data_IF_775590124563
#
_entry.id   IF_775590124563
#
_cell.length_a   1.000
_cell.length_b   1.000
_cell.length_c   1.000
_cell.angle_alpha   90.00
_cell.angle_beta   90.00
_cell.angle_gamma   90.00
#
_symmetry.space_group_name_H-M   'P 1'
#
loop_
_entity.id
_entity.type
_entity.pdbx_description
1 polymer ?
#
# COMPACT_ATOMS: atom_id res chain seq x y z
N UNK A 1 5.94 -26.31 20.80
CA UNK A 1 4.82 -25.97 19.58
C UNK A 1 4.22 -27.19 19.69
N UNK A 2 2.30 -26.25 19.62
CA UNK A 2 1.46 -27.67 19.42
C UNK A 2 1.64 -27.89 18.24
N UNK A 3 1.31 -29.49 18.42
CA UNK A 3 1.17 -30.39 16.81
C UNK A 3 -0.36 -30.91 16.81
N UNK A 4 -1.01 -30.03 16.01
CA UNK A 4 -2.58 -30.02 15.75
C UNK A 4 -2.69 -31.35 14.80
N UNK A 5 -3.84 -31.95 15.05
CA UNK A 5 -3.92 -33.33 14.21
C UNK A 5 -5.07 -32.75 12.98
N UNK A 6 -5.76 -32.42 13.77
CA UNK A 6 -7.12 -31.99 13.16
C UNK A 6 -8.19 -30.91 13.99
N UNK A 7 -9.08 -30.15 13.45
CA UNK A 7 -9.45 -28.92 13.89
C UNK A 7 -11.05 -29.31 13.53
N UNK A 8 -11.65 -29.31 13.98
CA UNK A 8 -13.68 -29.35 13.29
C UNK A 8 -14.03 -28.27 14.61
N UNK A 9 -14.73 -27.29 13.29
CA UNK A 9 -15.67 -26.78 13.46
C UNK A 9 -16.97 -26.73 13.19
N UNK A 10 -17.68 -26.75 14.83
CA UNK A 10 -19.17 -26.77 14.65
C UNK A 10 -19.96 -25.49 14.75
N UNK A 11 -20.38 -25.62 13.60
CA UNK A 11 -21.90 -24.40 13.26
C UNK A 11 -22.43 -23.84 14.55
N UNK A 12 -22.58 -22.42 14.44
CA UNK A 12 -23.08 -21.93 15.46
C UNK A 12 -23.84 -20.89 14.82
N UNK A 13 -24.96 -20.90 15.06
CA UNK A 13 -26.33 -19.98 14.83
C UNK A 13 -26.08 -18.31 15.50
N UNK A 14 -26.62 -17.57 14.73
CA UNK A 14 -26.73 -16.30 15.44
C UNK A 14 -27.58 -15.99 16.31
N UNK A 15 -27.22 -15.82 17.50
CA UNK A 15 -28.12 -15.10 18.28
C UNK A 15 -28.01 -13.89 18.73
N UNK A 16 -29.14 -12.74 18.46
CA UNK A 16 -28.60 -11.68 18.51
C UNK A 16 -29.07 -10.93 19.81
N UNK A 17 -29.20 -12.25 20.74
CA UNK A 17 -29.26 -11.78 22.48
C UNK A 17 -27.76 -11.86 22.51
N UNK A 18 -27.19 -11.95 22.55
CA UNK A 18 -25.97 -12.10 23.22
C UNK A 18 -24.28 -11.08 22.89
N UNK A 19 -24.38 -10.89 24.05
CA UNK A 19 -23.37 -9.45 24.25
C UNK A 19 -21.84 -10.00 23.41
N UNK A 20 -21.41 -11.18 22.65
CA UNK A 20 -20.22 -11.55 21.81
C UNK A 20 -21.01 -12.00 20.72
N UNK A 21 -20.43 -11.50 19.62
CA UNK A 21 -20.69 -12.24 18.40
C UNK A 21 -20.11 -13.33 17.77
N UNK A 22 -20.61 -14.49 18.41
CA UNK A 22 -19.96 -15.82 18.38
C UNK A 22 -20.50 -16.30 16.76
N UNK A 23 -19.41 -16.65 15.83
CA UNK A 23 -19.28 -17.33 14.25
C UNK A 23 -19.06 -18.51 14.49
N UNK A 24 -18.12 -18.67 15.12
CA UNK A 24 -17.85 -20.08 15.32
C UNK A 24 -17.19 -21.27 16.52
N UNK A 25 -17.59 -22.08 16.53
CA UNK A 25 -17.31 -23.45 17.95
C UNK A 25 -15.99 -23.84 17.12
N UNK A 26 -14.62 -24.15 17.85
CA UNK A 26 -13.41 -24.81 17.14
C UNK A 26 -13.41 -26.02 18.14
N UNK A 27 -13.30 -27.33 17.71
CA UNK A 27 -12.59 -28.70 18.77
C UNK A 27 -11.45 -29.07 17.89
N UNK A 28 -10.65 -29.06 18.85
CA UNK A 28 -8.97 -29.28 18.72
C UNK A 28 -8.56 -30.55 19.30
N UNK A 29 -8.26 -31.24 18.26
CA UNK A 29 -7.33 -32.40 18.34
C UNK A 29 -5.90 -32.29 18.56
N UNK A 30 -4.93 -32.55 19.04
CA UNK A 30 -3.66 -32.46 19.08
C UNK A 30 -2.76 -34.32 19.15
N UNK A 31 -1.98 -33.86 18.51
CA UNK A 31 -1.04 -35.22 18.55
C UNK A 31 0.04 -35.06 20.31
N UNK A 32 0.14 -34.40 20.94
CA UNK A 32 0.74 -33.90 21.89
C UNK A 32 0.15 -33.06 22.85
N UNK A 33 -0.86 -32.61 22.66
CA UNK A 33 -2.01 -32.66 23.80
C UNK A 33 -3.01 -32.69 24.12
N UNK A 34 -3.94 -32.51 24.97
CA UNK A 34 -5.21 -32.93 24.73
C UNK A 34 -6.13 -32.18 24.42
N UNK A 35 -7.51 -32.52 23.96
CA UNK A 35 -8.36 -32.28 23.03
C UNK A 35 -8.91 -30.98 23.86
N UNK A 36 -9.04 -30.27 23.13
CA UNK A 36 -9.66 -28.68 23.17
C UNK A 36 -10.99 -29.01 22.99
N UNK A 37 -12.34 -28.58 23.65
CA UNK A 37 -13.48 -28.91 23.03
C UNK A 37 -14.41 -27.63 23.04
N UNK A 38 -14.76 -26.71 22.18
CA UNK A 38 -15.84 -25.69 22.41
C UNK A 38 -14.74 -24.36 22.61
N UNK A 39 -13.92 -24.38 22.05
CA UNK A 39 -13.28 -22.97 21.85
C UNK A 39 -13.82 -22.05 21.29
N UNK A 40 -14.50 -20.74 21.25
CA UNK A 40 -15.59 -20.17 20.77
C UNK A 40 -14.40 -18.84 20.12
N UNK A 41 -15.00 -18.82 18.53
CA UNK A 41 -14.36 -17.69 17.83
C UNK A 41 -15.42 -16.44 17.85
N UNK A 42 -15.20 -15.42 18.05
CA UNK A 42 -15.84 -14.22 18.79
C UNK A 42 -15.40 -13.22 17.87
N UNK A 43 -15.95 -12.06 17.75
CA UNK A 43 -15.83 -10.64 17.56
C UNK A 43 -16.52 -9.65 17.93
N UNK A 44 -16.34 -8.67 17.94
CA UNK A 44 -16.80 -7.46 18.91
C UNK A 44 -16.08 -5.70 18.86
N UNK A 45 -16.76 -4.87 19.03
CA UNK A 45 -16.26 -3.74 18.84
C UNK A 45 -15.40 -3.08 19.74
N UNK A 46 -14.30 -2.78 19.52
CA UNK A 46 -13.56 -2.53 20.75
C UNK A 46 -13.59 -1.27 21.68
N UNK A 47 -13.11 -1.73 22.60
CA UNK A 47 -14.16 -0.55 23.87
C UNK A 47 -12.27 -0.08 24.72
N UNK A 48 -10.99 -0.75 24.45
CA UNK A 48 -10.05 -0.39 25.05
C UNK A 48 -9.00 -0.31 24.20
N UNK A 49 -7.50 -0.02 24.64
CA UNK A 49 -6.23 0.27 23.74
C UNK A 49 -5.82 -1.25 24.22
N UNK A 50 -5.85 -2.06 25.39
CA UNK A 50 -5.26 -3.19 25.70
C UNK A 50 -5.46 -4.50 24.70
N UNK A 51 -4.13 -5.18 24.22
CA UNK A 51 -4.24 -6.05 23.37
C UNK A 51 -5.58 -7.59 23.75
N UNK A 52 -5.20 -7.42 25.05
CA UNK A 52 -6.15 -8.06 25.76
C UNK A 52 -7.72 -7.70 26.26
N UNK A 53 -8.47 -8.81 26.12
CA UNK A 53 -9.93 -8.61 26.96
C UNK A 53 -9.89 -8.51 28.28
N UNK A 54 -10.54 -8.28 29.20
CA UNK A 54 -10.78 -8.46 30.66
C UNK A 54 -10.42 -10.00 30.86
N UNK A 55 -11.22 -10.82 29.76
CA UNK A 55 -10.93 -12.24 30.39
C UNK A 55 -9.71 -12.24 29.56
N UNK A 56 -9.01 -11.88 28.91
CA UNK A 56 -7.58 -12.50 29.15
C UNK A 56 -7.40 -12.60 27.44
N UNK A 57 -8.47 -12.95 26.75
CA UNK A 57 -8.47 -13.52 25.15
C UNK A 57 -7.33 -12.12 24.39
N UNK A 58 -6.68 -12.89 23.29
CA UNK A 58 -5.79 -12.06 22.37
C UNK A 58 -6.83 -11.14 21.63
N UNK A 59 -6.83 -9.98 21.17
CA UNK A 59 -7.73 -9.07 20.48
C UNK A 59 -6.78 -9.17 18.56
N UNK A 60 -7.22 -9.81 17.75
CA UNK A 60 -6.82 -9.78 16.53
C UNK A 60 -7.67 -8.73 16.04
N UNK A 61 -6.95 -7.45 15.64
CA UNK A 61 -7.81 -6.08 15.04
C UNK A 61 -7.97 -6.81 13.58
N UNK A 62 -9.49 -6.21 12.82
CA UNK A 62 -9.29 -6.84 11.40
C UNK A 62 -8.74 -5.23 10.22
N UNK A 63 -8.48 -4.03 11.46
CA UNK A 63 -7.94 -2.82 10.57
C UNK A 63 -6.93 -2.53 11.78
N UNK A 64 -5.11 -2.54 11.69
CA UNK A 64 -4.46 -2.09 11.89
C UNK A 64 -4.38 -0.40 12.75
N UNK A 65 -4.76 0.04 11.89
CA UNK A 65 -5.02 1.30 10.97
C UNK A 65 -6.28 1.80 11.79
N UNK A 66 -7.50 1.12 12.11
CA UNK A 66 -8.79 1.60 12.64
C UNK A 66 -9.08 0.18 13.92
N UNK A 67 -8.43 0.53 15.08
CA UNK A 67 -9.07 -0.70 15.79
C UNK A 67 -10.22 -0.59 16.08
N UNK A 68 -11.35 -0.49 15.65
CA UNK A 68 -12.75 -0.29 16.04
C UNK A 68 -13.02 -1.84 16.53
N UNK A 69 -12.60 -2.70 15.73
CA UNK A 69 -13.49 -4.09 15.50
C UNK A 69 -12.61 -5.48 15.86
N UNK A 70 -12.46 -6.13 17.03
CA UNK A 70 -11.62 -7.02 17.03
C UNK A 70 -12.26 -8.44 16.90
N UNK A 71 -11.12 -9.64 15.91
CA UNK A 71 -11.73 -10.74 16.68
C UNK A 71 -11.07 -11.43 17.38
N UNK A 72 -11.37 -12.64 18.03
CA UNK A 72 -10.73 -13.01 19.32
C UNK A 72 -10.91 -14.71 19.62
N UNK A 73 -10.55 -15.52 20.62
CA UNK A 73 -10.74 -16.76 20.53
C UNK A 73 -10.72 -16.67 22.06
N UNK A 74 -11.76 -17.47 22.50
CA UNK A 74 -12.43 -17.62 23.97
C UNK A 74 -12.00 -19.47 24.23
N UNK A 75 -11.05 -19.69 24.99
CA UNK A 75 -10.87 -21.02 25.26
C UNK A 75 -11.42 -21.32 26.59
N UNK A 76 -12.04 -22.34 26.42
CA UNK A 76 -12.74 -23.19 27.77
C UNK A 76 -11.68 -23.12 29.26
N UNK A 77 -12.04 -22.65 29.72
CA UNK A 77 -11.56 -22.55 31.55
C UNK A 77 -10.23 -23.31 32.06
N UNK A 78 -10.58 -24.69 32.00
CA UNK A 78 -10.24 -25.76 32.06
C UNK A 78 -8.85 -26.21 31.13
N UNK A 79 -8.27 -25.15 30.29
CA UNK A 79 -7.53 -25.33 29.43
C UNK A 79 -6.03 -25.03 30.40
N UNK A 80 -5.29 -25.32 30.22
CA UNK A 80 -3.55 -25.33 30.43
C UNK A 80 -2.66 -25.03 29.11
N UNK A 81 -3.25 -24.25 28.33
CA UNK A 81 -2.50 -23.56 27.77
C UNK A 81 -2.02 -22.55 28.08
N UNK A 82 -0.33 -21.60 27.66
CA UNK A 82 0.40 -20.45 28.19
C UNK A 82 -0.55 -19.66 26.88
N UNK A 83 0.08 -18.49 28.23
CA UNK A 83 -0.11 -17.27 26.88
C UNK A 83 -0.57 -16.83 25.28
N UNK A 84 1.68 -17.40 24.91
CA UNK A 84 1.84 -17.75 23.92
C UNK A 84 1.03 -18.45 22.88
N UNK A 85 0.89 -19.54 23.77
CA UNK A 85 0.13 -20.59 22.87
C UNK A 85 -1.14 -20.32 22.79
N UNK A 86 -1.67 -19.44 23.43
CA UNK A 86 -2.91 -18.98 23.08
C UNK A 86 -3.37 -18.07 21.87
N UNK A 87 -2.39 -17.36 22.15
CA UNK A 87 -2.18 -16.27 20.82
C UNK A 87 -1.82 -17.20 19.68
N UNK A 88 -0.63 -18.41 19.53
CA UNK A 88 -0.40 -18.83 18.61
C UNK A 88 -1.70 -19.79 17.69
N UNK A 89 -2.65 -20.11 18.94
CA UNK A 89 -3.52 -21.25 18.66
C UNK A 89 -4.61 -20.46 17.96
N UNK A 90 -4.77 -19.55 19.06
CA UNK A 90 -6.39 -18.53 18.33
C UNK A 90 -6.03 -17.84 17.09
N UNK A 91 -4.74 -17.09 16.89
CA UNK A 91 -4.40 -16.70 15.21
C UNK A 91 -4.53 -18.07 13.87
N UNK A 92 -4.21 -18.96 14.47
CA UNK A 92 -4.56 -20.52 13.57
C UNK A 92 -5.74 -20.40 13.20
N UNK A 93 -7.11 -20.85 14.64
CA UNK A 93 -8.02 -20.92 14.21
C UNK A 93 -8.99 -19.75 13.66
N UNK A 94 -8.62 -18.58 14.05
CA UNK A 94 -9.10 -17.16 13.13
C UNK A 94 -8.38 -17.18 12.09
N UNK A 95 -7.31 -17.60 11.42
CA UNK A 95 -6.85 -17.73 10.07
C UNK A 95 -7.88 -18.85 9.12
N UNK A 96 -7.70 -20.04 9.98
CA UNK A 96 -8.76 -20.98 9.34
C UNK A 96 -10.16 -20.70 8.97
N UNK A 97 -10.34 -19.79 9.93
CA UNK A 97 -12.28 -19.74 9.69
C UNK A 97 -12.13 -17.84 9.39
N UNK A 98 -11.20 -17.47 9.48
CA UNK A 98 -11.16 -15.93 8.64
C UNK A 98 -11.63 -15.17 7.73
N UNK A 99 -11.95 -16.37 6.69
CA UNK A 99 -12.99 -15.94 5.68
C UNK A 99 -14.38 -15.93 6.01
N UNK A 100 -14.37 -15.75 7.23
CA UNK A 100 -15.89 -15.84 7.63
C UNK A 100 -16.28 -13.70 7.92
N UNK A 101 -17.01 -13.71 6.76
CA UNK A 101 -16.71 -12.24 6.74
C UNK A 101 -17.01 -11.52 5.38
N UNK A 102 -17.48 -10.31 5.26
CA UNK A 102 -17.21 -8.97 4.12
C UNK A 102 -16.06 -8.17 4.17
N UNK A 103 -15.08 -8.25 3.17
CA UNK A 103 -14.54 -8.01 2.59
C UNK A 103 -15.17 -6.63 1.45
N UNK A 104 -14.66 -5.88 1.21
CA UNK A 104 -14.45 -4.90 0.21
C UNK A 104 -13.85 -4.27 -0.20
N UNK A 105 -13.30 -4.47 -1.73
CA UNK A 105 -12.40 -3.92 -2.35
C UNK A 105 -13.42 -2.29 -2.56
N UNK A 106 -12.17 -1.32 -2.62
CA UNK A 106 -12.53 -0.12 -3.30
C UNK A 106 -12.53 -0.76 -4.97
N UNK A 107 -13.79 -0.95 -5.29
CA UNK A 107 -13.69 -1.08 -7.26
C UNK A 107 -14.46 -0.17 -7.57
N UNK A 108 -14.13 0.11 -9.07
CA UNK A 108 -14.62 0.99 -9.82
C UNK A 108 -15.84 0.70 -10.17
N UNK A 109 -17.12 0.99 -10.45
CA UNK A 109 -18.37 0.95 -11.05
C UNK A 109 -17.97 0.58 -12.94
N UNK A 110 -17.00 0.81 -13.37
CA UNK A 110 -16.35 0.27 -14.62
C UNK A 110 -16.25 -0.98 -14.84
N UNK A 111 -15.61 -1.66 -13.96
CA UNK A 111 -16.06 -3.49 -13.60
C UNK A 111 -17.35 -3.80 -13.77
N UNK A 112 -18.62 -3.13 -13.90
CA UNK A 112 -19.87 -3.83 -14.03
C UNK A 112 -19.64 -4.06 -15.81
N UNK A 113 -19.39 -3.19 -16.47
CA UNK A 113 -19.49 -3.58 -17.99
C UNK A 113 -18.27 -4.94 -18.22
N UNK A 114 -18.81 -6.11 -18.92
CA UNK A 114 -18.55 -7.85 -18.93
C UNK A 114 -17.13 -7.15 -20.34
N UNK A 115 -15.83 -6.35 -19.61
CA UNK A 115 -14.90 -6.72 -20.36
C UNK A 115 -14.24 -8.07 -20.04
N UNK A 116 -14.08 -8.89 -21.04
CA UNK A 116 -13.01 -9.87 -20.50
C UNK A 116 -12.04 -9.70 -21.55
N UNK A 117 -10.78 -9.70 -20.98
CA UNK A 117 -9.79 -9.33 -22.37
C UNK A 117 -9.40 -10.41 -22.50
N UNK A 118 -9.40 -11.59 -22.46
CA UNK A 118 -8.92 -12.29 -23.55
C UNK A 118 -10.21 -12.71 -24.41
N UNK A 119 -11.33 -12.98 -24.62
CA UNK A 119 -12.45 -13.03 -25.25
C UNK A 119 -12.50 -11.61 -26.23
N UNK A 120 -12.17 -10.40 -25.90
CA UNK A 120 -11.96 -9.68 -26.70
C UNK A 120 -10.71 -9.56 -27.75
N UNK A 121 -9.28 -9.64 -26.81
CA UNK A 121 -8.13 -10.02 -27.49
C UNK A 121 -8.34 -10.80 -28.37
N UNK A 122 -8.74 -12.13 -28.56
CA UNK A 122 -8.88 -12.76 -29.65
C UNK A 122 -9.75 -12.36 -30.68
N UNK A 123 -10.49 -11.39 -30.85
CA UNK A 123 -11.59 -10.62 -31.88
C UNK A 123 -10.38 -9.48 -32.45
N UNK A 124 -9.70 -9.51 -32.21
CA UNK A 124 -8.15 -8.32 -32.97
C UNK A 124 -7.54 -9.50 -33.94
N UNK A 125 -7.72 -9.08 -35.18
CA UNK A 125 -6.74 -8.98 -36.05
C UNK A 125 -5.43 -8.40 -35.99
N UNK A 126 -4.41 -9.20 -35.54
CA UNK A 126 -2.86 -8.23 -35.04
C UNK A 126 -2.56 -8.80 -36.47
N UNK A 127 -1.90 -7.21 -37.27
CA UNK A 127 -1.48 -6.82 -38.43
C UNK A 127 -0.14 -7.88 -38.25
N UNK A 128 0.58 -8.40 -39.67
CA UNK A 128 1.89 -8.70 -39.79
C UNK A 128 2.37 -7.63 -38.68
N UNK A 129 3.71 -8.02 -38.03
CA UNK A 129 4.67 -6.79 -38.02
C UNK A 129 4.59 -5.51 -36.68
N UNK A 130 3.09 -5.77 -36.87
CA UNK A 130 2.45 -5.41 -35.19
C UNK A 130 3.28 -5.58 -34.33
N UNK A 131 3.56 -4.21 -33.54
CA UNK A 131 4.30 -4.04 -32.51
C UNK A 131 3.50 -2.98 -31.51
N UNK A 132 3.74 -3.19 -29.62
CA UNK A 132 2.88 -2.75 -29.03
C UNK A 132 3.02 -1.04 -29.34
N UNK A 133 4.48 -0.68 -29.32
CA UNK A 133 5.00 0.53 -29.65
C UNK A 133 4.31 1.52 -30.59
N UNK A 134 3.85 0.84 -31.82
CA UNK A 134 3.90 1.53 -32.76
C UNK A 134 2.44 2.15 -32.83
N UNK A 135 1.79 2.35 -31.56
CA UNK A 135 1.35 3.39 -31.24
C UNK A 135 1.24 4.36 -29.84
N UNK A 136 1.40 5.49 -29.66
CA UNK A 136 1.91 5.92 -28.31
C UNK A 136 1.09 6.21 -27.56
N UNK A 137 1.84 6.15 -26.23
CA UNK A 137 1.35 6.29 -25.33
C UNK A 137 0.17 7.24 -24.63
N UNK A 138 0.43 8.51 -25.30
CA UNK A 138 -0.95 9.07 -25.29
C UNK A 138 -2.49 9.17 -25.82
N UNK A 139 -1.90 8.58 -26.97
CA UNK A 139 -3.13 8.15 -27.66
C UNK A 139 -4.02 7.43 -26.77
N UNK A 140 -5.49 7.90 -26.95
CA UNK A 140 -6.68 7.29 -25.75
C UNK A 140 -7.74 6.55 -26.82
N UNK A 141 -8.60 6.11 -26.52
CA UNK A 141 -9.55 5.58 -27.09
C UNK A 141 -10.31 6.77 -28.36
N UNK A 142 -10.44 7.34 -28.01
CA UNK A 142 -10.80 8.51 -28.95
C UNK A 142 -9.47 9.48 -29.49
N UNK A 143 -9.22 9.16 -30.95
CA UNK A 143 -8.03 9.09 -31.64
C UNK A 143 -8.76 10.48 -32.51
N UNK A 144 -7.99 11.65 -32.58
CA UNK A 144 -8.52 12.67 -33.53
C UNK A 144 -7.71 12.76 -34.80
N UNK A 145 -7.52 12.85 -36.14
CA UNK A 145 -7.23 12.62 -37.41
C UNK A 145 -6.07 12.66 -37.92
N UNK A 146 -4.95 14.42 -36.39
CA UNK A 146 -3.95 14.16 -36.80
C UNK A 146 -3.28 13.08 -36.46
N UNK A 147 -3.13 12.36 -35.64
CA UNK A 147 -2.59 11.57 -34.44
C UNK A 147 -3.05 10.07 -35.63
N UNK A 148 -4.11 9.80 -35.44
CA UNK A 148 -4.58 8.89 -36.59
C UNK A 148 -3.72 8.90 -37.98
N UNK A 149 -3.06 9.93 -38.72
CA UNK A 149 -2.99 10.02 -40.01
C UNK A 149 -1.58 10.26 -39.55
N UNK A 150 -0.76 10.13 -38.52
CA UNK A 150 0.60 10.23 -38.18
C UNK A 150 1.33 9.09 -38.00
N UNK A 151 0.22 7.70 -37.09
CA UNK A 151 0.35 6.38 -36.72
C UNK A 151 0.14 5.64 -38.54
N UNK A 152 -0.62 5.98 -38.87
CA UNK A 152 -0.72 5.17 -40.88
C UNK A 152 0.48 5.26 -41.15
N UNK A 153 1.17 6.77 -41.56
CA UNK A 153 2.36 7.41 -41.90
C UNK A 153 3.48 6.54 -41.33
N UNK A 154 3.63 6.55 -39.98
CA UNK A 154 4.80 5.85 -39.26
C UNK A 154 5.12 3.89 -40.10
N UNK A 155 3.50 3.41 -39.64
CA UNK A 155 3.28 2.35 -39.86
C UNK A 155 2.17 1.61 -41.66
N UNK A 156 2.51 1.87 -42.37
CA UNK A 156 1.05 1.98 -43.35
C UNK A 156 0.89 0.52 -43.69
N UNK A 157 1.02 -0.46 -42.71
CA UNK A 157 1.08 -1.97 -42.22
C UNK A 157 -0.31 -2.00 -42.10
N UNK A 158 -0.95 -1.03 -40.74
CA UNK A 158 -2.10 -1.08 -40.09
C UNK A 158 -2.81 -0.28 -40.30
N UNK A 159 -4.55 -0.79 -40.23
CA UNK A 159 -5.49 0.13 -40.66
C UNK A 159 -6.29 0.94 -39.50
N UNK A 160 -6.83 1.67 -39.79
CA UNK A 160 -7.93 2.91 -38.99
C UNK A 160 -8.85 1.72 -38.10
N UNK A 161 -9.31 0.90 -38.84
CA UNK A 161 -10.52 0.13 -37.69
C UNK A 161 -9.13 -0.57 -36.90
N UNK A 162 -8.29 -1.56 -37.17
CA UNK A 162 -7.16 -1.95 -36.35
C UNK A 162 -6.97 -1.18 -35.43
N UNK A 163 -6.28 0.03 -35.68
CA UNK A 163 -6.03 1.37 -34.47
C UNK A 163 -7.42 1.10 -33.50
N UNK A 164 -8.40 1.66 -33.92
CA UNK A 164 -9.84 2.13 -33.14
C UNK A 164 -9.97 0.45 -32.19
N UNK A 165 -9.77 -0.07 -32.96
CA UNK A 165 -10.47 -1.37 -32.02
C UNK A 165 -9.58 -1.82 -31.02
N UNK A 166 -7.97 -1.53 -30.91
CA UNK A 166 -6.90 -2.22 -30.56
C UNK A 166 -6.91 -1.07 -29.68
N UNK A 167 -6.87 0.35 -30.04
CA UNK A 167 -6.67 1.84 -28.75
C UNK A 167 -8.19 1.06 -27.51
N UNK A 168 -9.29 0.85 -28.24
CA UNK A 168 -9.79 0.68 -26.92
C UNK A 168 -9.99 -0.68 -26.12
N UNK A 169 -9.62 -1.40 -26.93
CA UNK A 169 -9.21 -2.68 -26.35
C UNK A 169 -8.09 -2.16 -24.71
N UNK A 170 -6.90 -1.79 -25.30
CA UNK A 170 -5.93 -1.28 -24.58
C UNK A 170 -6.70 -0.39 -22.92
N UNK A 171 -7.40 0.84 -23.64
CA UNK A 171 -8.18 1.39 -22.94
C UNK A 171 -8.89 0.66 -21.78
N UNK A 172 -9.63 -0.36 -22.44
CA UNK A 172 -10.78 -1.21 -21.59
C UNK A 172 -9.41 -2.07 -20.11
N UNK A 173 -8.24 -2.45 -20.99
CA UNK A 173 -7.35 -3.40 -20.22
C UNK A 173 -6.88 -2.41 -19.13
N UNK A 174 -6.74 -1.03 -19.15
CA UNK A 174 -5.44 -0.82 -18.01
C UNK A 174 -6.44 0.10 -17.04
N UNK A 175 -8.23 -0.20 -16.72
CA UNK A 175 -8.97 -0.27 -16.24
C UNK A 175 -8.96 -1.06 -15.00
N UNK A 176 -8.61 -2.27 -15.31
CA UNK A 176 -8.71 -3.10 -14.63
C UNK A 176 -7.55 -3.36 -13.76
N UNK A 177 -7.82 -3.93 -12.53
CA UNK A 177 -6.55 -4.32 -11.84
C UNK A 177 -5.09 -4.83 -12.35
N UNK A 178 -4.41 -4.54 -11.96
CA UNK A 178 -3.21 -5.03 -12.46
C UNK A 178 -2.71 -6.23 -12.37
N UNK A 179 -2.87 -6.85 -11.51
CA UNK A 179 -3.14 -8.81 -11.15
C UNK A 179 -3.86 -9.42 -12.58
N UNK A 180 -5.00 -8.22 -12.92
CA UNK A 180 -6.15 -8.73 -13.64
C UNK A 180 -5.85 -8.72 -15.21
N UNK A 181 -4.48 -7.69 -15.53
CA UNK A 181 -4.42 -7.70 -16.51
C UNK A 181 -2.86 -8.20 -16.91
N UNK A 182 -1.73 -8.92 -15.84
CA UNK A 182 -0.51 -9.05 -16.00
C UNK A 182 -0.27 -9.65 -16.87
N UNK A 183 -1.65 -10.71 -16.87
CA UNK A 183 -1.64 -11.90 -18.48
C UNK A 183 -1.02 -11.50 -20.01
N UNK A 184 -1.62 -9.95 -19.67
CA UNK A 184 -1.53 -9.57 -21.04
C UNK A 184 -0.81 -8.32 -21.58
N UNK A 185 0.64 -8.07 -20.21
CA UNK A 185 1.62 -7.45 -20.85
C UNK A 185 2.17 -7.58 -22.03
N UNK A 186 2.53 -8.58 -22.76
CA UNK A 186 2.85 -8.48 -24.09
C UNK A 186 1.75 -8.31 -25.13
N UNK A 187 0.76 -7.96 -24.99
CA UNK A 187 0.21 -7.29 -26.23
C UNK A 187 -0.21 -5.81 -26.08
N UNK A 188 0.42 -5.22 -24.73
CA UNK A 188 0.48 -3.44 -24.38
C UNK A 188 1.39 -2.75 -24.13
N UNK A 189 1.81 -1.73 -24.55
CA UNK A 189 2.95 -1.38 -24.24
C UNK A 189 3.11 -0.81 -23.29
N UNK A 190 3.93 -1.37 -22.30
CA UNK A 190 3.67 -0.89 -20.98
C UNK A 190 4.17 0.96 -20.72
N UNK A 191 4.41 1.66 -21.22
CA UNK A 191 4.44 2.62 -21.70
C UNK A 191 3.20 3.76 -20.80
N UNK A 192 2.09 3.01 -21.81
CA UNK A 192 0.43 3.26 -22.21
C UNK A 192 0.11 3.31 -20.85
N UNK A 193 0.51 1.74 -20.00
CA UNK A 193 0.20 1.80 -18.70
C UNK A 193 0.61 2.54 -17.46
N UNK A 194 1.98 2.81 -17.95
CA UNK A 194 2.62 4.11 -16.92
C UNK A 194 1.58 5.55 -16.96
N UNK A 195 1.11 5.82 -18.47
CA UNK A 195 0.13 7.05 -18.48
C UNK A 195 -1.07 6.88 -18.15
N UNK A 196 -2.13 5.73 -18.11
CA UNK A 196 -3.31 5.58 -18.44
C UNK A 196 -3.87 4.89 -17.10
N UNK A 197 -3.19 3.78 -16.22
CA UNK A 197 -3.52 3.12 -15.43
C UNK A 197 -3.81 4.02 -14.01
N UNK A 198 -4.34 4.12 -13.35
CA UNK A 198 -4.74 4.56 -12.09
C UNK A 198 -4.51 4.21 -10.82
N UNK A 199 -4.22 2.70 -11.26
CA UNK A 199 -4.36 1.36 -9.80
C UNK A 199 -2.67 1.17 -9.67
N UNK A 200 -1.51 1.79 -10.62
CA UNK A 200 -0.38 1.30 -9.96
C UNK A 200 0.20 1.72 -9.08
N UNK A 201 0.38 0.58 -7.91
CA UNK A 201 1.16 0.89 -6.76
C UNK A 201 2.64 0.90 -6.96
N UNK A 202 3.25 1.73 -5.59
CA UNK A 202 5.17 2.08 -6.19
C UNK A 202 5.64 0.99 -6.31
N UNK A 203 4.69 -0.42 -5.00
CA UNK A 203 5.48 -1.32 -5.34
C UNK A 203 5.42 -2.68 -6.69
N UNK A 204 4.16 -2.16 -7.64
CA UNK A 204 4.42 -2.45 -8.82
C UNK A 204 4.75 -2.68 -9.92
N UNK A 205 5.14 -1.12 -9.88
CA UNK A 205 6.07 -0.38 -10.28
C UNK A 205 7.50 -0.45 -10.29
N UNK A 206 8.12 -0.96 -8.76
CA UNK A 206 9.63 -1.43 -8.55
C UNK A 206 9.74 -2.56 -9.08
N UNK A 207 8.48 -3.92 -8.91
CA UNK A 207 8.38 -4.78 -9.22
C UNK A 207 8.98 -5.26 -10.89
N UNK A 208 8.48 -4.21 -11.67
CA UNK A 208 8.71 -3.94 -12.76
C UNK A 208 9.32 -2.79 -14.41
N UNK A 209 10.50 -2.48 -12.87
CA UNK A 209 11.10 -1.26 -12.91
C UNK A 209 11.91 -1.15 -14.37
N UNK A 210 12.44 -2.52 -14.82
CA UNK A 210 12.82 -2.19 -16.52
C UNK A 210 12.17 -2.17 -17.06
N UNK A 211 10.48 -2.21 -17.28
CA UNK A 211 9.37 -1.58 -17.96
C UNK A 211 9.19 -0.58 -17.62
N UNK A 212 9.04 -0.14 -16.87
CA UNK A 212 8.61 1.74 -16.29
C UNK A 212 9.05 2.71 -17.12
N UNK A 213 8.12 3.12 -18.16
CA UNK A 213 8.54 4.11 -18.95
C UNK A 213 8.21 5.82 -18.07
N UNK A 214 9.79 6.01 -17.52
CA UNK A 214 9.36 7.27 -16.44
C UNK A 214 8.65 8.78 -17.64
N UNK A 215 8.76 8.71 -19.18
CA UNK A 215 8.37 9.81 -19.50
C UNK A 215 6.92 9.79 -19.99
N UNK A 216 6.28 8.72 -19.59
CA UNK A 216 4.52 8.84 -19.13
C UNK A 216 4.68 8.58 -18.20
N UNK A 217 5.09 8.30 -17.46
CA UNK A 217 3.89 7.83 -15.67
C UNK A 217 4.18 9.38 -15.55
N UNK A 218 5.19 10.18 -15.25
CA UNK A 218 5.32 11.55 -15.04
C UNK A 218 3.50 12.43 -15.49
N UNK A 219 3.41 12.11 -16.25
CA UNK A 219 1.74 12.73 -16.42
C UNK A 219 0.15 12.03 -15.97
N UNK A 220 0.72 10.75 -15.13
CA UNK A 220 -0.15 9.95 -14.12
C UNK A 220 -0.54 10.48 -13.00
N UNK A 221 -0.97 11.83 -12.53
CA UNK A 221 -1.24 12.21 -11.44
C UNK A 221 -1.57 11.39 -10.24
N UNK A 222 -2.74 10.70 -10.76
CA UNK A 222 -2.94 9.54 -9.38
C UNK A 222 -2.14 8.32 -8.84
N UNK A 223 -1.37 8.18 -9.71
CA UNK A 223 -0.28 7.60 -9.72
C UNK A 223 0.66 8.21 -8.12
N UNK A 224 1.23 9.57 -8.75
CA UNK A 224 2.15 10.33 -8.96
C UNK A 224 1.58 10.68 -7.02
N UNK A 225 0.71 11.08 -7.08
CA UNK A 225 0.04 11.35 -6.13
C UNK A 225 0.30 10.95 -4.75
N UNK A 226 0.33 9.08 -4.76
CA UNK A 226 0.58 8.00 -3.83
C UNK A 226 1.72 7.68 -3.32
N UNK A 227 3.23 8.28 -5.02
CA UNK A 227 4.74 7.58 -4.83
C UNK A 227 5.09 8.30 -3.60
N UNK A 228 5.99 7.30 -2.96
CA UNK A 228 6.65 8.06 -1.68
C UNK A 228 7.86 9.32 -2.64
N UNK A 229 8.37 10.14 -1.73
CA UNK A 229 9.35 11.03 -2.23
C UNK A 229 10.70 10.29 -2.91
N UNK A 230 11.50 9.05 -2.19
CA UNK A 230 12.12 8.46 -3.42
C UNK A 230 11.88 7.87 -4.63
N UNK A 231 10.44 7.72 -4.89
CA UNK A 231 10.62 6.91 -6.04
C UNK A 231 10.05 8.50 -7.07
N UNK A 232 9.59 9.63 -6.54
CA UNK A 232 9.32 10.52 -7.35
C UNK A 232 10.65 11.21 -7.89
N UNK A 233 11.67 11.33 -6.83
CA UNK A 233 13.15 11.39 -6.92
C UNK A 233 13.62 10.65 -7.93
N UNK A 234 13.51 9.17 -7.65
CA UNK A 234 13.70 8.46 -9.16
C UNK A 234 13.31 9.14 -10.71
N UNK A 235 11.97 9.02 -10.44
CA UNK A 235 11.10 9.82 -11.66
C UNK A 235 12.62 11.06 -12.34
N UNK A 236 12.38 12.12 -11.58
CA UNK A 236 12.92 12.70 -11.88
C UNK A 236 14.60 12.99 -12.06
N UNK A 237 15.46 12.09 -11.73
CA UNK A 237 16.69 11.87 -11.58
C UNK A 237 16.85 11.18 -13.51
N UNK A 238 16.25 10.29 -13.25
CA UNK A 238 15.92 9.39 -14.72
C UNK A 238 15.43 10.36 -15.80
N UNK A 239 14.47 10.77 -15.24
CA UNK A 239 14.03 11.99 -16.80
C UNK A 239 15.53 13.05 -17.02
N UNK A 240 16.01 13.04 -16.09
CA UNK A 240 17.23 14.19 -16.32
C UNK A 240 18.20 13.26 -17.20
N UNK A 241 18.21 11.92 -16.38
CA UNK A 241 19.56 11.35 -17.15
C UNK A 241 19.35 10.66 -18.79
N UNK A 242 18.19 10.31 -18.83
CA UNK A 242 17.28 10.41 -20.65
C UNK A 242 17.74 11.77 -21.45
N UNK A 243 17.92 13.02 -20.64
CA UNK A 243 17.46 14.25 -20.98
C UNK A 243 16.31 14.82 -21.68
N UNK A 244 15.26 14.10 -21.30
CA UNK A 244 13.90 14.21 -21.40
C UNK A 244 13.11 15.32 -20.93
N UNK A 245 12.11 15.75 -21.82
CA UNK A 245 11.29 16.66 -20.94
C UNK A 245 10.56 16.40 -19.36
N UNK A 246 11.14 17.38 -18.80
CA UNK A 246 9.73 17.48 -17.16
C UNK A 246 9.42 18.34 -17.45
N UNK A 247 7.70 17.39 -16.37
CA UNK A 247 6.27 18.18 -16.68
C UNK A 247 6.54 19.41 -16.56
N UNK A 248 5.88 20.23 -17.33
CA UNK A 248 5.34 21.79 -16.77
C UNK A 248 4.61 22.06 -15.42
N UNK A 249 4.37 21.03 -15.05
CA UNK A 249 3.20 20.87 -14.07
C UNK A 249 3.69 21.38 -12.95
N UNK A 250 5.40 20.74 -12.58
CA UNK A 250 6.24 20.85 -11.35
C UNK A 250 8.03 21.01 -11.79
N UNK A 251 8.00 21.39 -13.20
CA UNK A 251 9.34 21.27 -13.49
C UNK A 251 10.14 22.46 -12.69
N UNK A 252 9.44 23.53 -12.56
CA UNK A 252 10.03 24.93 -11.79
C UNK A 252 9.66 24.67 -10.09
N UNK A 253 9.38 23.11 -9.72
CA UNK A 253 8.81 22.90 -8.31
C UNK A 253 9.18 21.73 -7.51
N UNK A 254 10.32 21.06 -8.51
CA UNK A 254 10.59 19.63 -8.23
C UNK A 254 10.50 19.46 -6.81
N UNK A 255 11.30 20.27 -5.80
CA UNK A 255 11.54 19.79 -4.23
C UNK A 255 10.18 19.96 -3.49
N UNK A 256 9.21 20.70 -4.02
CA UNK A 256 7.69 20.84 -3.57
C UNK A 256 7.56 19.08 -4.29
N UNK A 257 7.46 18.78 -5.25
CA UNK A 257 6.52 17.90 -5.62
C UNK A 257 6.98 16.23 -4.99
N UNK A 258 8.21 16.36 -4.53
CA UNK A 258 9.37 15.54 -4.59
C UNK A 258 8.79 15.06 -2.91
N UNK A 259 8.59 16.33 -2.06
CA UNK A 259 8.44 16.09 -0.57
C UNK A 259 6.60 16.44 -0.46
N UNK A 260 6.07 16.97 -1.15
CA UNK A 260 5.02 17.34 -0.20
C UNK A 260 3.65 15.93 -1.11
N UNK A 261 3.28 15.23 0.05
CA UNK A 261 1.98 14.39 -0.09
C UNK A 261 1.45 14.62 -0.99
N UNK A 262 0.83 15.72 -0.85
CA UNK A 262 -0.70 16.60 -0.92
C UNK A 262 -0.47 16.95 -2.67
N UNK A 263 0.84 17.41 -3.01
CA UNK A 263 0.83 18.04 -4.19
C UNK A 263 -0.04 17.76 -5.47
N UNK A 264 -0.37 16.42 -5.57
CA UNK A 264 -1.71 15.91 -6.73
C UNK A 264 -2.38 15.05 -5.99
N UNK A 265 -2.96 15.48 -4.27
CA UNK A 265 -3.78 15.01 -4.03
C UNK A 265 -5.49 15.62 -4.64
N UNK A 266 -5.90 16.26 -5.03
CA UNK A 266 -6.63 16.47 -6.08
C UNK A 266 -6.82 15.44 -7.53
N UNK A 267 -5.73 15.36 -7.78
CA UNK A 267 -6.05 14.08 -8.88
C UNK A 267 -6.41 12.53 -8.68
N UNK A 268 -7.92 12.17 -8.61
CA UNK A 268 -8.46 10.70 -8.16
C UNK A 268 -8.12 9.93 -8.85
N UNK A 269 -8.16 10.62 -10.68
CA UNK A 269 -8.59 9.17 -11.26
C UNK A 269 -7.99 9.85 -12.76
N UNK A 270 -7.99 9.31 -13.77
CA UNK A 270 -7.60 9.32 -15.26
C UNK A 270 -8.58 8.95 -16.39
N UNK A 271 -9.49 10.40 -16.64
CA UNK A 271 -10.23 10.27 -17.82
C UNK A 271 -9.44 10.46 -19.03
N UNK A 272 -9.69 9.24 -20.22
CA UNK A 272 -9.00 9.56 -21.08
C UNK A 272 -10.57 9.70 -21.91
N UNK A 273 -11.73 10.04 -21.92
CA UNK A 273 -13.01 10.47 -22.51
C UNK A 273 -13.45 11.59 -21.89
N UNK A 274 -13.92 12.46 -22.83
CA UNK A 274 -14.98 13.58 -21.90
C UNK A 274 -16.12 12.60 -22.06
N UNK A 275 -16.51 12.59 -20.76
CA UNK A 275 -17.65 11.76 -20.67
C UNK A 275 -18.94 12.84 -20.13
N UNK A 276 -19.49 13.43 -21.67
CA UNK A 276 -20.65 14.64 -21.87
C UNK A 276 -22.31 13.52 -21.91
N UNK A 277 -21.90 12.25 -21.39
CA UNK A 277 -23.01 11.45 -21.23
C UNK A 277 -23.42 10.06 -20.20
N UNK A 278 -22.34 10.17 -18.71
CA UNK A 278 -23.00 9.91 -17.56
C UNK A 278 -23.46 10.56 -17.10
N UNK A 279 -24.85 10.51 -16.87
CA UNK A 279 -25.96 11.32 -15.54
C UNK A 279 -24.76 11.30 -14.28
N UNK A 280 -24.90 12.69 -13.93
CA UNK A 280 -24.18 12.77 -12.48
C UNK A 280 -24.88 11.85 -11.45
N UNK A 281 -24.60 10.77 -11.65
CA UNK A 281 -24.99 9.81 -10.27
C UNK A 281 -23.90 9.84 -9.48
N UNK A 282 -23.62 10.98 -8.25
CA UNK A 282 -22.64 10.91 -7.18
C UNK A 282 -22.25 9.70 -7.13
N UNK A 283 -20.77 9.64 -6.94
CA UNK A 283 -19.56 8.31 -7.05
C UNK A 283 -20.20 7.53 -6.04
N UNK A 284 -21.40 6.97 -5.72
CA UNK A 284 -21.59 5.56 -4.49
C UNK A 284 -20.11 5.23 -4.98
N UNK A 285 -19.44 5.21 -4.07
CA UNK A 285 -18.64 3.72 -3.48
C UNK A 285 -19.23 2.52 -3.56
N UNK A 286 -19.61 1.71 -3.99
CA UNK A 286 -20.08 0.37 -4.15
C UNK A 286 -19.35 -0.85 -3.77
N UNK A 287 -19.05 -1.08 -2.28
CA UNK A 287 -18.80 -1.98 -1.31
C UNK A 287 -18.90 -3.47 -2.33
N UNK A 288 -17.75 -3.78 -3.05
CA UNK A 288 -18.26 -5.03 -3.72
C UNK A 288 -17.78 -6.34 -2.44
N UNK A 289 -18.74 -6.86 -2.19
CA UNK A 289 -18.90 -8.23 -1.59
C UNK A 289 -18.48 -8.93 -2.12
N UNK A 290 -17.26 -9.69 -1.65
CA UNK A 290 -16.58 -11.35 -2.34
C UNK A 290 -17.11 -12.19 -1.64
N UNK A 291 -17.86 -13.11 -2.46
CA UNK A 291 -17.73 -14.72 -2.21
C UNK A 291 -16.59 -15.29 -2.16
N UNK A 292 -15.83 -15.64 -1.42
CA UNK A 292 -14.54 -16.45 -1.97
C UNK A 292 -15.59 -18.10 -2.41
N UNK A 293 -16.01 -17.76 -3.88
CA UNK A 293 -16.11 -19.13 -4.33
C UNK A 293 -14.96 -20.40 -4.05
N UNK A 294 -14.78 -20.96 -3.40
CA UNK A 294 -13.97 -21.67 -3.17
C UNK A 294 -14.20 -23.37 -4.12
N UNK A 295 -14.45 -23.29 -5.14
CA UNK A 295 -14.14 -23.74 -6.42
C UNK A 295 -15.51 -25.10 -6.21
N UNK A 296 -15.15 -26.45 -6.90
CA UNK A 296 -16.36 -27.40 -6.98
C UNK A 296 -16.63 -28.30 -5.82
N UNK A 297 -15.81 -27.91 -4.75
CA UNK A 297 -15.33 -28.62 -3.72
C UNK A 297 -16.03 -28.22 -2.70
N UNK A 298 -17.06 -27.53 -2.48
CA UNK A 298 -17.77 -26.33 -0.96
C UNK A 298 -17.57 -27.54 0.52
N UNK A 299 -17.00 -27.27 0.74
CA UNK A 299 -17.47 -27.89 2.48
C UNK A 299 -18.68 -27.28 3.06
N UNK A 300 -19.58 -28.43 3.63
CA UNK A 300 -20.30 -28.42 4.15
C UNK A 300 -20.36 -27.26 5.48
N UNK A 301 -21.11 -25.99 5.38
CA UNK A 301 -21.01 -25.12 6.99
C UNK A 301 -20.09 -23.82 5.90
N UNK A 302 -20.22 -23.59 4.78
CA UNK A 302 -19.26 -22.86 3.86
C UNK A 302 -20.46 -21.43 3.65
N UNK A 303 -21.60 -21.56 4.13
CA UNK A 303 -22.51 -21.16 3.30
C UNK A 303 -23.20 -19.93 4.04
N UNK A 304 -22.29 -18.89 5.44
CA UNK A 304 -23.03 -17.73 5.86
C UNK A 304 -21.58 -16.44 5.87
N UNK A 305 -21.73 -15.61 4.50
CA UNK A 305 -21.32 -14.35 4.57
C UNK A 305 -21.95 -13.75 5.63
N UNK A 306 -21.07 -13.12 6.23
CA UNK A 306 -21.56 -11.94 7.42
C UNK A 306 -21.81 -10.28 6.64
N UNK A 307 -22.74 -10.00 6.28
CA UNK A 307 -22.54 -8.37 5.87
C UNK A 307 -21.97 -7.62 6.52
N UNK A 308 -21.36 -7.39 6.72
CA UNK A 308 -20.80 -5.78 7.53
C UNK A 308 -19.49 -6.03 8.39
N UNK A 309 -19.37 -7.09 7.94
CA UNK A 309 -18.40 -7.48 9.00
C UNK A 309 -16.91 -7.58 8.38
N UNK A 310 -15.27 -6.81 8.35
CA UNK A 310 -14.51 -6.82 7.39
C UNK A 310 -13.76 -8.77 8.12
N UNK A 311 -13.43 -9.39 6.81
CA UNK A 311 -12.67 -10.89 6.90
C UNK A 311 -11.48 -10.51 7.33
N UNK A 312 -10.63 -11.42 8.28
CA UNK A 312 -9.48 -11.24 8.35
C UNK A 312 -8.66 -11.52 7.03
N UNK A 313 -9.33 -12.46 5.83
CA UNK A 313 -8.82 -12.40 4.77
C UNK A 313 -8.44 -11.02 3.99
N UNK A 314 -9.15 -10.06 4.56
CA UNK A 314 -9.05 -8.15 4.01
C UNK A 314 -7.32 -8.54 4.32
N UNK A 315 -6.91 -8.93 5.19
CA UNK A 315 -4.76 -8.62 5.95
C UNK A 315 -4.19 -9.09 4.89
N UNK A 316 -4.60 -10.54 3.59
CA UNK A 316 -4.22 -10.84 2.50
C UNK A 316 -3.60 -9.49 1.63
N UNK A 317 -4.76 -8.59 1.22
CA UNK A 317 -4.44 -7.63 0.59
C UNK A 317 -3.90 -6.41 1.01
N UNK A 318 -3.64 -5.88 0.17
CA UNK A 318 -3.47 -4.27 0.60
C UNK A 318 -4.20 -3.28 0.53
N UNK A 319 -4.25 -2.12 0.76
CA UNK A 319 -5.19 -0.99 0.40
C UNK A 319 -5.91 -0.88 -0.55
N UNK A 320 -4.89 -1.72 -1.67
CA UNK A 320 -5.45 -0.66 -3.14
C UNK A 320 -5.65 -2.20 -3.52
N UNK A 321 -6.01 -3.87 -3.28
CA UNK A 321 -6.15 -4.94 -3.67
C UNK A 321 -5.62 -5.80 -3.77
N UNK A 322 -3.91 -5.67 -4.31
CA UNK A 322 -2.90 -6.68 -4.27
C UNK A 322 -2.71 -7.68 -3.09
N UNK A 323 -2.79 -8.74 -3.84
CA UNK A 323 -2.58 -9.85 -3.03
C UNK A 323 -0.54 -10.04 -1.87
N UNK A 324 -1.03 -9.66 -0.57
CA UNK A 324 0.18 -9.58 0.18
C UNK A 324 1.06 -10.54 -0.24
N UNK A 325 2.24 -10.44 -0.55
CA UNK A 325 3.11 -11.57 -0.57
C UNK A 325 3.42 -12.55 0.57
N UNK A 326 3.52 -13.85 0.34
CA UNK A 326 4.04 -14.82 1.58
C UNK A 326 5.35 -14.05 1.77
N UNK A 327 5.86 -14.39 2.82
CA UNK A 327 7.40 -14.31 2.92
C UNK A 327 8.16 -15.59 1.87
N UNK A 328 8.03 -16.84 1.17
CA UNK A 328 8.47 -17.08 0.00
C UNK A 328 8.60 -16.51 -0.98
N UNK A 329 7.45 -16.21 -1.41
CA UNK A 329 7.42 -15.72 -2.62
C UNK A 329 8.27 -14.29 -2.72
N UNK A 330 8.17 -13.10 -1.72
CA UNK A 330 8.76 -12.40 -1.22
C UNK A 330 10.39 -12.65 -1.40
N UNK A 331 10.54 -13.74 -0.75
CA UNK A 331 12.08 -14.04 -0.61
C UNK A 331 12.79 -14.28 -2.15
N UNK A 332 11.81 -15.07 -3.33
CA UNK A 332 11.76 -15.09 -4.88
C UNK A 332 12.58 -13.71 -5.46
N UNK A 333 11.26 -12.90 -4.92
CA UNK A 333 11.39 -11.55 -5.67
C UNK A 333 12.17 -10.63 -5.33
N UNK A 334 12.53 -10.31 -3.78
CA UNK A 334 13.50 -9.75 -3.43
C UNK A 334 15.19 -9.91 -4.01
N UNK A 335 15.69 -11.52 -4.52
CA UNK A 335 16.43 -12.26 -4.50
C UNK A 335 16.80 -11.75 -6.08
N UNK A 336 15.80 -11.22 -6.31
CA UNK A 336 15.97 -11.25 -8.15
C UNK A 336 16.12 -9.29 -8.36
N UNK A 337 16.07 -8.74 -7.42
CA UNK A 337 16.06 -7.20 -7.09
C UNK A 337 17.57 -6.76 -7.60
N UNK A 338 17.34 -5.77 -8.71
CA UNK A 338 18.32 -4.76 -9.09
C UNK A 338 18.95 -4.14 -7.67
N UNK A 339 20.22 -3.50 -7.39
CA UNK A 339 20.39 -2.46 -6.54
C UNK A 339 19.40 -1.07 -6.46
N UNK A 340 19.06 -0.75 -7.96
CA UNK A 340 18.15 0.12 -7.88
C UNK A 340 16.66 0.09 -7.24
N UNK A 341 16.17 -1.06 -7.53
CA UNK A 341 15.07 -1.99 -7.19
C UNK A 341 15.12 -1.78 -5.53
N UNK A 342 16.15 -2.11 -5.10
CA UNK A 342 16.55 -2.68 -3.65
C UNK A 342 16.26 -1.28 -2.45
N UNK A 343 17.14 0.03 -3.61
CA UNK A 343 16.72 1.23 -2.63
C UNK A 343 15.65 1.58 -2.72
N UNK A 344 14.92 1.53 -3.78
CA UNK A 344 13.69 2.36 -3.94
C UNK A 344 12.29 1.48 -2.88
N UNK A 345 12.24 -0.02 -2.85
CA UNK A 345 11.80 -0.74 -1.87
C UNK A 345 12.06 -0.67 -0.63
N UNK A 346 13.40 -0.37 -0.40
CA UNK A 346 13.84 0.17 1.17
C UNK A 346 13.17 1.65 1.60
N UNK A 347 12.60 2.23 0.75
CA UNK A 347 11.86 3.53 0.93
C UNK A 347 10.67 3.21 1.56
N UNK A 348 9.96 1.98 1.43
CA UNK A 348 8.23 2.02 1.30
C UNK A 348 8.07 -0.03 2.06
N UNK A 349 8.66 -0.42 2.39
CA UNK A 349 8.69 -2.03 3.10
C UNK A 349 8.48 -1.37 4.50
N UNK A 350 7.38 -2.45 5.08
CA UNK A 350 6.77 -2.32 6.46
C UNK A 350 7.95 -3.04 7.34
N UNK A 351 7.86 -2.69 8.64
CA UNK A 351 8.66 -3.35 9.54
C UNK A 351 9.14 -4.96 9.76
N UNK A 352 8.32 -5.66 8.93
CA UNK A 352 8.47 -7.24 9.27
C UNK A 352 9.63 -7.13 7.96
N UNK A 353 9.61 -6.78 6.70
CA UNK A 353 10.31 -6.98 5.95
C UNK A 353 11.57 -6.20 5.66
N UNK A 354 11.98 -5.16 6.57
CA UNK A 354 12.91 -4.70 7.26
C UNK A 354 13.50 -4.90 7.76
N UNK A 355 13.05 -5.78 9.08
CA UNK A 355 13.60 -6.91 9.79
C UNK A 355 13.95 -8.05 8.75
N UNK A 356 13.14 -8.94 8.15
CA UNK A 356 14.06 -9.77 7.44
C UNK A 356 14.92 -9.52 6.78
N UNK A 357 15.45 -8.27 6.17
CA UNK A 357 16.23 -8.19 5.10
C UNK A 357 17.29 -7.00 5.05
N UNK A 358 16.98 -6.54 6.35
CA UNK A 358 18.23 -5.88 7.05
C UNK A 358 19.24 -6.20 6.68
N UNK A 359 20.22 -7.19 6.47
CA UNK A 359 21.37 -7.52 6.07
C UNK A 359 21.86 -7.17 4.68
N UNK A 360 20.49 -6.80 4.20
CA UNK A 360 20.90 -6.40 2.31
C UNK A 360 19.96 -5.00 1.92
N UNK A 361 19.49 -4.74 2.50
CA UNK A 361 18.63 -3.44 2.78
C UNK A 361 19.76 -2.04 2.45
N UNK A 362 19.26 -0.97 1.45
CA UNK A 362 19.77 -0.10 1.63
C UNK A 362 19.29 1.13 2.46
N UNK A 363 20.10 0.97 4.07
CA UNK A 363 19.61 1.57 5.44
C UNK A 363 19.88 3.67 4.92
N UNK A 364 20.49 3.86 3.88
CA UNK A 364 20.86 5.14 3.80
C UNK A 364 19.39 5.58 3.03
N UNK A 365 18.99 4.99 2.15
CA UNK A 365 17.39 5.26 2.00
C UNK A 365 16.16 4.70 2.42
N UNK A 366 16.31 3.62 3.12
CA UNK A 366 15.51 3.20 4.38
C UNK A 366 15.29 4.84 5.61
N UNK A 367 16.35 5.03 5.83
CA UNK A 367 16.70 5.94 7.13
C UNK A 367 16.00 7.08 6.59
N UNK A 368 16.26 7.49 5.18
CA UNK A 368 15.75 8.65 4.44
C UNK A 368 14.79 8.94 4.43
N UNK A 369 13.58 8.06 4.19
CA UNK A 369 12.33 8.05 3.52
C UNK A 369 11.43 7.37 3.58
N UNK A 370 11.89 6.25 4.88
CA UNK A 370 10.67 5.19 5.45
C UNK A 370 9.87 5.61 6.43
N UNK A 371 8.49 5.93 6.37
CA UNK A 371 7.72 6.39 6.96
C UNK A 371 7.67 4.95 8.22
N UNK A 372 7.28 3.98 7.88
CA UNK A 372 7.56 3.17 8.90
C UNK A 372 8.77 2.92 10.05
N UNK A 373 9.36 3.68 10.21
CA UNK A 373 10.72 3.79 10.82
C UNK A 373 10.08 4.22 12.52
N UNK A 374 9.54 3.43 12.84
CA UNK A 374 8.79 3.42 14.43
C UNK A 374 10.35 3.78 15.51
N UNK A 375 9.99 4.51 16.27
CA UNK A 375 11.16 4.23 17.59
C UNK A 375 11.39 2.97 18.35
N UNK A 376 10.45 1.93 18.46
CA UNK A 376 11.20 0.68 19.25
C UNK A 376 11.79 -0.08 18.19
N UNK A 377 11.52 -0.09 16.13
CA UNK A 377 11.91 -0.32 15.47
C UNK A 377 13.08 -0.36 15.52
N UNK A 378 13.08 1.30 15.35
CA UNK A 378 14.95 2.21 15.37
C UNK A 378 15.72 1.47 16.64
N UNK A 379 15.38 1.37 17.93
CA UNK A 379 16.22 1.20 19.05
C UNK A 379 16.73 -0.31 18.99
N UNK A 380 15.91 -1.36 18.20
CA UNK A 380 16.58 -2.64 18.03
C UNK A 380 17.02 -2.82 16.99
N UNK A 381 17.12 -1.81 16.19
CA UNK A 381 18.44 -2.01 14.92
C UNK A 381 19.18 -0.92 14.74
N UNK A 382 19.74 -0.53 15.49
CA UNK A 382 20.50 1.20 16.51
C UNK A 382 21.71 1.01 15.41
N UNK A 383 22.25 -0.52 15.10
CA UNK A 383 23.45 -0.87 14.59
C UNK A 383 23.44 -0.31 12.79
N UNK A 384 22.25 -0.31 12.28
CA UNK A 384 22.09 -0.47 10.86
C UNK A 384 21.77 1.33 10.82
N UNK A 385 21.06 1.88 11.80
CA UNK A 385 20.83 3.41 11.21
C UNK A 385 21.75 4.44 10.61
N UNK A 386 21.68 4.80 9.48
CA UNK A 386 22.64 5.65 9.22
C UNK A 386 21.70 7.37 9.68
N UNK A 387 21.92 7.51 10.60
CA UNK A 387 22.14 8.82 11.49
C UNK A 387 21.64 10.37 10.42
N UNK A 388 22.62 10.40 9.40
CA UNK A 388 22.84 11.23 8.69
C UNK A 388 21.53 11.29 7.58
N UNK A 389 21.09 10.40 7.04
CA UNK A 389 20.40 10.24 5.92
C UNK A 389 19.11 10.70 7.17
N UNK A 390 19.12 9.71 8.30
CA UNK A 390 17.61 9.92 9.06
C UNK A 390 16.86 10.90 9.65
N UNK A 391 18.41 12.60 9.85
CA UNK A 391 18.21 13.47 10.12
C UNK A 391 17.46 14.46 8.69
N UNK A 392 17.04 14.06 7.68
CA UNK A 392 16.17 14.18 6.83
C UNK A 392 14.96 13.33 6.34
N UNK A 393 14.92 12.63 7.42
CA UNK A 393 13.33 11.66 6.91
C UNK A 393 11.94 13.30 7.70
N UNK A 394 11.16 13.06 6.79
CA UNK A 394 10.11 13.74 7.11
C UNK A 394 8.90 13.01 7.14
N UNK A 395 8.91 11.42 7.08
CA UNK A 395 8.38 10.51 7.10
C UNK A 395 7.25 9.93 8.40
N UNK A 396 9.04 9.71 9.44
CA UNK A 396 8.85 9.00 10.70
C UNK A 396 8.48 10.23 12.04
N UNK A 397 7.80 9.62 12.78
CA UNK A 397 7.29 10.39 13.82
C UNK A 397 7.97 9.90 14.94
N UNK A 398 9.32 10.87 15.58
CA UNK A 398 9.95 10.32 16.95
C UNK A 398 9.56 11.17 18.00
N UNK A 399 10.18 10.25 19.52
CA UNK A 399 9.51 10.73 20.26
C UNK A 399 11.02 12.00 20.83
N UNK A 400 10.58 13.10 21.37
CA UNK A 400 11.92 14.06 22.18
C UNK A 400 12.49 13.35 23.06
N UNK A 401 12.25 12.23 23.50
CA UNK A 401 13.24 11.79 24.15
C UNK A 401 14.39 10.60 23.81
N UNK A 402 13.98 10.25 22.05
CA UNK A 402 14.83 9.31 21.41
C UNK A 402 15.92 10.48 20.49
N UNK A 403 15.18 11.74 20.15
CA UNK A 403 15.95 12.95 20.17
C UNK A 403 16.87 13.04 20.74
N UNK A 404 16.60 13.26 22.16
CA UNK A 404 17.47 13.88 22.92
C UNK A 404 18.38 12.51 23.28
N UNK A 405 18.52 11.56 23.47
CA UNK A 405 19.41 10.62 23.45
C UNK A 405 20.33 10.01 22.42
N UNK A 406 19.75 10.46 21.51
CA UNK A 406 20.73 10.23 19.83
C UNK A 406 21.59 11.61 19.55
N UNK A 407 20.81 12.82 19.98
CA UNK A 407 21.05 14.39 19.07
C UNK A 407 22.57 14.34 18.77
N UNK A 408 23.64 13.58 19.58
CA UNK A 408 25.25 13.02 19.35
C UNK A 408 25.27 12.86 17.57
N UNK A 409 24.54 12.08 17.19
CA UNK A 409 24.57 11.32 16.19
C UNK A 409 24.33 11.56 14.83
N UNK A 410 23.57 12.94 15.03
CA UNK A 410 22.71 13.43 13.66
C UNK A 410 24.26 14.34 12.78
N UNK A 411 24.14 14.75 12.12
CA UNK A 411 24.89 15.46 11.48
C UNK A 411 24.62 16.95 11.37
N UNK A 412 25.26 17.66 12.78
CA UNK A 412 24.59 19.50 13.20
C UNK A 412 25.28 20.04 12.05
N UNK A 413 26.13 19.67 11.09
CA UNK A 413 26.76 20.92 10.12
C UNK A 413 26.02 21.29 9.28
N UNK A 414 24.15 20.72 9.18
CA UNK A 414 23.15 21.55 8.59
C UNK A 414 22.26 21.94 9.35
N UNK A 415 20.87 22.27 8.90
CA UNK A 415 19.85 21.85 9.74
C UNK A 415 19.52 20.58 9.41
N UNK A 416 18.69 19.84 10.30
CA UNK A 416 18.01 18.63 10.36
C UNK A 416 16.81 18.66 10.19
N UNK A 417 16.11 18.62 9.23
CA UNK A 417 14.75 18.94 8.99
C UNK A 417 13.73 17.82 10.24
N UNK A 418 14.34 16.26 10.26
CA UNK A 418 13.59 15.88 11.70
C UNK A 418 13.46 16.36 13.07
N UNK A 419 14.86 17.12 13.30
CA UNK A 419 14.49 17.69 14.74
C UNK A 419 13.81 18.95 14.71
N UNK A 420 13.94 19.62 13.41
CA UNK A 420 13.21 20.62 13.64
C UNK A 420 11.65 20.74 13.13
N UNK A 421 11.34 19.63 12.98
CA UNK A 421 9.51 19.06 12.60
C UNK A 421 9.39 18.29 14.44
N UNK A 422 10.16 17.98 14.82
CA UNK A 422 9.97 17.98 16.93
C UNK A 422 10.71 18.96 17.22
N UNK A 423 10.55 20.02 17.19
CA UNK A 423 11.09 21.18 18.01
C UNK A 423 10.22 21.55 18.91
N UNK A 424 10.84 21.32 20.16
CA UNK A 424 10.10 21.95 21.47
C UNK A 424 10.96 23.19 22.09
N UNK A 425 10.42 23.95 22.49
CA UNK A 425 11.10 24.50 23.48
C UNK A 425 12.66 24.50 24.50
N UNK A 426 12.01 23.20 24.80
CA UNK A 426 12.61 22.37 25.98
C UNK A 426 14.08 22.24 25.40
N UNK A 427 13.26 21.56 23.83
CA UNK A 427 14.66 21.01 23.33
C UNK A 427 15.61 21.70 22.53
N UNK A 428 15.00 23.20 22.09
CA UNK A 428 15.82 23.56 21.36
C UNK A 428 16.75 24.95 22.76
N UNK A 429 16.17 24.83 24.07
CA UNK A 429 17.13 25.73 25.26
C UNK A 429 17.99 24.72 25.51
N UNK A 430 18.16 23.19 25.48
CA UNK A 430 18.99 22.39 26.12
C UNK A 430 20.16 22.51 24.62
N UNK A 431 19.65 22.40 23.20
CA UNK A 431 20.37 22.36 22.24
C UNK A 431 20.93 23.72 21.76
N UNK A 432 20.54 24.33 22.15
CA UNK A 432 20.95 25.77 21.08
C UNK A 432 21.94 26.15 20.41
N UNK A 433 23.30 25.58 21.07
CA UNK A 433 24.58 25.71 20.38
C UNK A 433 24.59 24.50 19.52
N UNK A 434 23.59 23.90 19.11
CA UNK A 434 23.85 22.62 18.43
C UNK A 434 22.68 22.42 16.80
N UNK A 435 21.41 22.76 17.38
CA UNK A 435 20.52 23.06 16.51
C UNK A 435 20.33 24.15 15.62
N UNK A 436 21.10 24.33 14.36
CA UNK A 436 20.55 24.91 13.50
C UNK A 436 19.25 25.77 12.35
N UNK A 437 18.80 26.20 13.26
CA UNK A 437 17.15 27.35 12.91
C UNK A 437 17.12 28.49 12.56
N UNK A 438 16.86 28.95 11.30
CA UNK A 438 16.57 30.33 11.61
C UNK A 438 15.60 30.18 11.27
N UNK A 439 14.18 31.97 11.75
CA UNK A 439 12.67 32.41 11.72
C UNK A 439 12.03 31.75 10.23
N UNK A 440 13.04 31.71 8.73
CA UNK A 440 12.36 31.21 7.64
C UNK A 440 12.12 29.43 7.62
N UNK A 441 13.01 29.00 8.02
CA UNK A 441 12.95 27.98 8.06
C UNK A 441 12.39 27.01 8.71
N UNK A 442 12.21 27.49 10.23
CA UNK A 442 11.22 27.24 11.40
C UNK A 442 9.77 27.02 10.68
N UNK A 443 9.22 28.69 9.95
CA UNK A 443 8.47 28.67 9.00
C UNK A 443 7.96 27.42 7.86
N UNK A 444 9.08 27.05 7.77
CA UNK A 444 8.51 25.89 6.40
C UNK A 444 8.22 24.77 7.19
N UNK A 445 8.49 24.05 8.68
CA UNK A 445 8.01 23.49 9.43
C UNK A 445 6.43 23.80 10.24
N UNK A 446 5.89 24.76 10.64
CA UNK A 446 5.37 25.80 10.89
C UNK A 446 3.90 24.46 11.17
N UNK A 447 3.64 23.59 10.31
CA UNK A 447 2.16 22.74 10.30
C UNK A 447 2.63 21.52 11.04
N UNK A 448 4.26 21.63 11.04
CA UNK A 448 4.31 19.97 11.92
C UNK A 448 4.57 20.53 13.68
N UNK A 449 5.64 21.60 13.48
CA UNK A 449 5.54 22.28 15.04
C UNK A 449 4.36 22.60 15.85
N UNK A 450 3.76 22.83 15.08
CA UNK A 450 1.87 23.50 15.89
C UNK A 450 2.37 24.69 16.17
N UNK A 451 0.86 25.60 15.99
CA UNK A 451 1.10 27.28 16.10
C UNK A 451 1.28 27.28 17.63
N UNK A 452 1.19 26.82 18.92
CA UNK A 452 1.21 27.31 20.00
C UNK A 452 3.22 27.33 20.59
N UNK A 453 3.64 25.96 19.58
CA UNK A 453 5.11 25.72 20.06
C UNK A 453 5.88 26.76 18.73
N UNK A 454 5.08 26.87 17.91
CA UNK A 454 6.01 27.81 16.85
C UNK A 454 6.01 29.29 17.42
N UNK A 455 4.67 30.27 18.01
CA UNK A 455 5.14 31.36 18.74
C UNK A 455 6.21 31.29 19.80
N UNK A 456 6.20 30.23 20.24
CA UNK A 456 7.13 29.92 21.19
C UNK A 456 8.76 30.25 21.19
N UNK A 457 9.14 29.42 20.26
CA UNK A 457 10.10 29.18 19.21
C UNK A 457 10.29 30.96 18.61
N UNK A 458 9.67 31.27 17.97
CA UNK A 458 9.65 32.19 17.12
C UNK A 458 10.16 33.44 17.83
N UNK A 459 9.96 33.15 19.27
CA UNK A 459 9.95 34.61 20.19
C UNK A 459 11.52 34.35 20.78
N UNK A 460 12.14 33.17 20.67
CA UNK A 460 13.51 32.94 21.41
C UNK A 460 14.09 32.70 20.19
N UNK A 461 14.13 32.83 18.83
CA UNK A 461 14.61 33.29 17.47
C UNK A 461 15.05 34.34 17.65
N UNK A 462 14.28 35.13 17.99
CA UNK A 462 13.98 36.59 17.67
C UNK A 462 14.69 37.65 18.92
N UNK A 463 15.10 37.16 20.01
CA UNK A 463 16.27 37.56 20.71
C UNK A 463 17.44 36.97 20.54
#
# INVERSE_FOLDING_TARGET
>A
MLKIKNIEFIKTVYDESLSHNIFSIANIQFSNYPPINGALLYWKKNTSRSEFTPEGDYKFFYDMANITYYASVKFPKNIKLTRDQKQELAYILLDERGSIGTYSFKTNRSRRKKFNPKKTLEKLNFPEGFSVDCIPSYVGPIIDELDMNQILDANPHLTKKFIHDYCFWRYNLVKLHPSEFEAYLDYVDFAYICYACDQLTEKYLIDHLDKVDVSSLQYNYPVLSRLSASFKKYIVDELKRQKLKINEHFEEEIEMFIEDETYFSEYSTVHLLDDEDDNEEEEILDYQFFEYDRGQYKWYGSEHMVKGIPSLASQIYDDYGFKKHTNKEMDVIFNQYTKQQVSLISAVLEPHWLHRYREKLDWTTACQYNAYLTEDFLNEHLHYIDFEALGYNLWCELSEAFIKKHMNQFNHNKPVPIIIRHLTEELYLNFKDTIKVDSDLLYQYYDFVGNEEYERLQNLLSE
#
